data_IF_008029497843
#
_entry.id   IF_008029497843
#
_cell.length_a   1.000
_cell.length_b   1.000
_cell.length_c   1.000
_cell.angle_alpha   90.00
_cell.angle_beta   90.00
_cell.angle_gamma   90.00
#
_symmetry.space_group_name_H-M   'P 1'
#
loop_
_entity.id
_entity.type
_entity.pdbx_description
1 polymer ?
#
# COMPACT_ATOMS: atom_id res chain seq x y z
N UNK A 1 -30.48 50.09 15.27
CA UNK A 1 -30.39 49.39 16.34
C UNK A 1 -29.27 48.46 16.69
N UNK A 2 -28.22 48.64 16.85
CA UNK A 2 -27.04 47.56 16.25
C UNK A 2 -26.79 47.13 18.04
N UNK A 3 -26.84 45.30 18.18
CA UNK A 3 -26.28 45.17 19.27
C UNK A 3 -25.65 43.61 19.35
N UNK A 4 -24.25 43.76 18.33
CA UNK A 4 -23.44 43.07 20.41
C UNK A 4 -23.05 41.93 20.45
N UNK A 5 -22.13 41.16 19.29
CA UNK A 5 -21.39 40.05 20.53
C UNK A 5 -19.84 40.50 20.77
N UNK A 6 -19.85 40.55 21.81
CA UNK A 6 -18.24 41.00 22.11
C UNK A 6 -17.94 39.43 22.89
N UNK A 7 -16.43 39.06 22.39
CA UNK A 7 -15.42 38.27 23.05
C UNK A 7 -14.49 37.66 22.02
N UNK A 8 -13.62 38.74 21.86
CA UNK A 8 -12.02 38.22 21.82
C UNK A 8 -11.58 37.69 22.74
N UNK A 9 -10.84 36.27 22.52
CA UNK A 9 -9.61 36.38 22.06
C UNK A 9 -8.93 34.61 22.37
N UNK A 10 -8.23 34.25 21.34
CA UNK A 10 -6.87 34.94 20.42
C UNK A 10 -6.77 33.54 19.48
N UNK A 11 -5.95 33.31 18.81
CA UNK A 11 -5.88 32.15 17.58
C UNK A 11 -5.18 32.76 16.48
N UNK A 12 -3.87 33.15 16.59
CA UNK A 12 -3.61 34.09 15.55
C UNK A 12 -3.10 32.92 14.31
N UNK A 13 -3.75 33.23 12.78
CA UNK A 13 -3.38 33.16 12.10
C UNK A 13 -2.25 33.32 11.85
N UNK A 14 -0.58 33.06 11.37
CA UNK A 14 0.34 33.45 11.09
C UNK A 14 0.42 33.33 9.41
N UNK A 15 0.56 34.12 8.93
CA UNK A 15 1.33 33.77 7.31
C UNK A 15 2.40 33.69 7.59
N UNK A 16 3.84 33.76 7.05
CA UNK A 16 5.51 34.23 7.21
C UNK A 16 5.51 34.00 5.88
N UNK A 17 5.17 35.02 4.89
CA UNK A 17 5.90 35.62 3.65
C UNK A 17 5.34 36.94 3.77
N UNK A 18 5.93 37.88 4.41
CA UNK A 18 5.68 39.65 4.59
C UNK A 18 5.90 40.10 2.94
N UNK A 19 5.05 40.95 2.99
CA UNK A 19 4.72 41.75 1.30
C UNK A 19 5.48 43.34 2.06
N UNK A 20 6.20 44.26 1.49
CA UNK A 20 5.52 45.93 1.30
C UNK A 20 6.71 46.58 0.09
N UNK A 21 6.59 47.34 -0.46
CA UNK A 21 5.60 47.75 -1.55
C UNK A 21 5.90 48.21 -2.72
N UNK A 22 5.45 48.04 -3.88
CA UNK A 22 4.79 49.32 -4.98
C UNK A 22 6.56 49.66 -5.85
N UNK A 23 6.23 48.68 -6.90
CA UNK A 23 7.06 49.41 -8.08
C UNK A 23 6.50 49.15 -9.47
N UNK A 24 5.75 49.86 -9.72
CA UNK A 24 5.36 49.53 -11.53
C UNK A 24 6.27 48.64 -12.21
N UNK A 25 5.39 47.88 -12.95
CA UNK A 25 6.80 47.30 -14.07
C UNK A 25 5.65 46.26 -14.42
N UNK A 26 5.25 46.18 -16.20
CA UNK A 26 4.95 45.34 -16.68
C UNK A 26 5.96 44.44 -17.17
N UNK A 27 6.19 43.58 -16.42
CA UNK A 27 6.62 42.04 -16.69
C UNK A 27 6.25 41.15 -17.42
N UNK A 28 6.33 41.32 -18.36
CA UNK A 28 5.70 40.02 -19.26
C UNK A 28 6.17 38.80 -18.79
N UNK A 29 5.20 37.99 -18.10
CA UNK A 29 5.25 36.48 -17.88
C UNK A 29 6.57 36.02 -18.50
N UNK A 30 7.56 35.66 -18.16
CA UNK A 30 8.60 35.02 -18.46
C UNK A 30 8.47 33.42 -18.94
N UNK A 31 8.80 33.33 -20.02
CA UNK A 31 8.60 31.78 -20.66
C UNK A 31 8.80 30.79 -19.56
N UNK A 32 8.33 29.88 -19.21
CA UNK A 32 8.67 28.49 -18.30
C UNK A 32 9.92 28.07 -19.29
N UNK A 33 11.28 28.23 -18.41
CA UNK A 33 11.81 27.45 -19.62
C UNK A 33 12.26 26.35 -19.81
N UNK A 34 12.23 26.14 -21.18
CA UNK A 34 12.12 24.89 -22.16
C UNK A 34 12.33 23.70 -22.19
N UNK A 35 13.13 23.13 -20.87
CA UNK A 35 13.28 22.20 -19.81
C UNK A 35 12.36 21.66 -19.28
N UNK A 36 11.33 22.05 -18.83
CA UNK A 36 10.11 21.74 -18.11
C UNK A 36 8.84 21.45 -19.30
N UNK A 37 8.94 20.78 -19.94
CA UNK A 37 8.00 20.48 -20.94
C UNK A 37 7.83 18.55 -20.01
N UNK A 38 6.54 18.56 -19.11
CA UNK A 38 6.09 17.65 -18.91
C UNK A 38 5.72 16.41 -19.62
N UNK A 39 6.40 15.31 -19.88
CA UNK A 39 5.93 14.40 -20.86
C UNK A 39 4.42 14.42 -20.87
N UNK A 40 3.80 14.06 -22.06
CA UNK A 40 2.58 14.35 -21.92
C UNK A 40 1.59 13.16 -20.89
N UNK A 41 0.91 13.23 -20.25
CA UNK A 41 -0.03 12.92 -19.35
C UNK A 41 -0.25 11.64 -20.28
N UNK A 42 -0.69 10.25 -19.55
CA UNK A 42 -0.52 8.82 -20.20
C UNK A 42 -1.76 8.36 -19.86
N UNK A 43 -3.25 8.26 -20.19
CA UNK A 43 -4.28 7.07 -20.02
C UNK A 43 -4.22 5.72 -20.60
N UNK A 44 -4.21 4.62 -20.04
CA UNK A 44 -3.89 3.29 -20.50
C UNK A 44 -5.03 2.55 -19.76
N UNK A 45 -6.30 2.39 -21.03
CA UNK A 45 -7.71 1.78 -20.64
C UNK A 45 -7.77 0.40 -21.40
N UNK A 46 -7.53 -1.21 -20.10
CA UNK A 46 -7.36 -1.94 -21.01
C UNK A 46 -9.29 -2.04 -20.59
N UNK A 47 -9.39 -2.99 -21.58
CA UNK A 47 -10.64 -3.48 -21.82
C UNK A 47 -10.53 -4.61 -22.84
N UNK A 48 -11.23 -5.91 -22.34
CA UNK A 48 -11.69 -7.14 -23.17
C UNK A 48 -12.75 -8.11 -22.64
N UNK A 49 -13.06 -9.21 -23.57
CA UNK A 49 -14.11 -10.27 -22.70
C UNK A 49 -14.17 -10.76 -21.77
N UNK A 50 -13.42 -10.75 -21.23
CA UNK A 50 -12.45 -11.20 -19.55
C UNK A 50 -12.52 -10.16 -18.75
N UNK A 51 -13.50 -9.85 -17.92
CA UNK A 51 -13.83 -8.55 -16.23
C UNK A 51 -12.38 -9.07 -15.60
N UNK A 52 -12.02 -10.30 -15.22
CA UNK A 52 -11.10 -10.86 -14.71
C UNK A 52 -9.49 -10.72 -15.11
N UNK A 53 -9.60 -11.00 -16.52
CA UNK A 53 -8.67 -11.04 -16.94
C UNK A 53 -8.16 -9.14 -17.27
N UNK A 54 -8.94 -8.72 -17.86
CA UNK A 54 -8.93 -7.01 -17.86
C UNK A 54 -8.43 -6.60 -16.76
N UNK A 55 -8.58 -6.64 -15.33
CA UNK A 55 -8.19 -6.50 -14.17
C UNK A 55 -6.80 -6.93 -14.03
N UNK A 56 -6.60 -8.19 -14.25
CA UNK A 56 -5.73 -8.60 -13.99
C UNK A 56 -3.86 -7.71 -14.78
N UNK A 57 -4.28 -7.93 -16.26
CA UNK A 57 -3.87 -6.95 -16.88
C UNK A 57 -3.19 -5.85 -16.88
N UNK A 58 -4.13 -5.01 -16.47
CA UNK A 58 -4.10 -4.10 -16.00
C UNK A 58 -2.99 -3.39 -14.49
N UNK A 59 -3.45 -4.41 -13.66
CA UNK A 59 -2.58 -4.41 -12.68
C UNK A 59 -1.02 -4.86 -12.98
N UNK A 60 -0.93 -6.04 -13.86
CA UNK A 60 0.36 -6.46 -14.50
C UNK A 60 1.17 -4.97 -15.24
N UNK A 61 0.24 -4.59 -15.85
CA UNK A 61 0.88 -3.58 -16.69
C UNK A 61 0.83 -2.36 -15.88
N UNK A 62 0.25 -1.88 -15.09
CA UNK A 62 0.52 -0.98 -13.97
C UNK A 62 2.27 -0.93 -13.16
N UNK A 63 2.28 -2.31 -12.72
CA UNK A 63 3.44 -3.15 -12.27
C UNK A 63 4.83 -2.77 -13.19
N UNK A 64 4.34 -3.20 -14.33
CA UNK A 64 5.66 -2.98 -15.33
C UNK A 64 5.64 -1.59 -15.71
N UNK A 65 5.24 -0.63 -15.53
CA UNK A 65 5.11 0.83 -15.76
C UNK A 65 6.20 1.04 -14.24
N UNK A 66 5.69 1.17 -13.05
CA UNK A 66 6.30 1.68 -11.87
C UNK A 66 7.78 0.97 -12.37
N UNK A 67 8.24 -0.39 -12.02
CA UNK A 67 9.32 -1.14 -12.09
C UNK A 67 10.14 -0.50 -12.93
N UNK A 68 9.72 0.10 -14.14
CA UNK A 68 11.09 0.54 -15.13
C UNK A 68 11.05 1.96 -14.74
N UNK A 69 10.33 2.66 -13.58
CA UNK A 69 10.85 3.90 -13.07
C UNK A 69 10.96 5.04 -13.89
N UNK A 70 10.61 4.97 -15.02
CA UNK A 70 10.82 5.91 -16.06
C UNK A 70 9.28 6.70 -15.78
N UNK A 71 8.45 6.90 -15.36
CA UNK A 71 7.15 7.57 -15.40
C UNK A 71 6.62 7.25 -14.12
N UNK A 72 5.91 8.12 -13.51
CA UNK A 72 4.88 7.91 -12.35
C UNK A 72 3.53 7.27 -12.40
N UNK A 73 3.56 6.01 -11.99
CA UNK A 73 2.00 5.39 -12.33
C UNK A 73 1.13 5.34 -11.64
N UNK A 74 -0.42 5.86 -11.74
CA UNK A 74 -1.17 5.55 -10.61
C UNK A 74 -2.18 4.24 -11.45
N UNK A 75 -2.24 3.18 -10.93
CA UNK A 75 -3.33 2.60 -10.76
C UNK A 75 -4.70 2.56 -10.27
N UNK A 76 -5.48 3.12 -10.77
CA UNK A 76 -7.01 3.31 -10.74
C UNK A 76 -8.07 2.04 -10.86
N UNK A 77 -7.93 1.26 -9.47
CA UNK A 77 -9.17 0.32 -9.43
C UNK A 77 -10.21 0.79 -9.01
N UNK A 78 -10.97 0.16 -10.20
CA UNK A 78 -12.40 0.63 -10.30
C UNK A 78 -13.38 0.05 -8.94
N UNK A 79 -13.14 -0.92 -8.31
CA UNK A 79 -13.71 -1.22 -6.61
C UNK A 79 -13.16 0.00 -5.24
N UNK A 80 -12.02 -0.04 -5.75
CA UNK A 80 -11.36 1.26 -4.97
C UNK A 80 -11.45 2.41 -4.47
N UNK A 81 -11.92 2.97 -6.29
CA UNK A 81 -12.26 4.27 -6.93
C UNK A 81 -13.81 4.19 -6.45
N UNK A 82 -14.96 3.04 -6.54
CA UNK A 82 -16.28 3.47 -6.47
C UNK A 82 -16.34 3.30 -4.77
N UNK A 83 -15.77 2.48 -4.13
CA UNK A 83 -15.61 2.96 -2.36
C UNK A 83 -14.98 3.72 -2.38
N UNK A 84 -14.76 4.74 -2.47
CA UNK A 84 -14.52 6.02 -1.73
C UNK A 84 -14.84 7.32 -2.36
N UNK A 85 -15.10 7.03 -3.76
CA UNK A 85 -15.02 8.42 -4.79
C UNK A 85 -16.74 8.29 -5.26
N UNK A 86 -17.54 7.08 -5.34
CA UNK A 86 -18.35 6.92 -6.06
C UNK A 86 -19.67 5.48 -5.04
N UNK A 87 -19.37 6.24 -4.02
CA UNK A 87 -20.53 4.85 -3.02
C UNK A 87 -21.94 4.99 -4.23
N UNK A 88 -22.36 4.32 -4.47
CA UNK A 88 -23.82 4.42 -4.94
C UNK A 88 -24.78 2.81 -5.09
N UNK A 89 -25.50 2.79 -5.60
CA UNK A 89 -26.04 1.53 -5.98
C UNK A 89 -25.69 0.89 -7.15
N UNK A 90 -25.98 -0.37 -7.28
CA UNK A 90 -25.84 -1.28 -8.49
C UNK A 90 -26.34 -1.15 -9.55
N UNK A 91 -26.39 0.03 -10.21
CA UNK A 91 -27.74 0.33 -11.32
C UNK A 91 -27.18 0.56 -12.95
N UNK A 92 -27.14 0.65 -13.63
CA UNK A 92 -26.16 1.40 -14.58
C UNK A 92 -26.29 2.59 -15.14
N UNK A 93 -27.17 3.51 -14.63
CA UNK A 93 -26.99 4.93 -14.04
C UNK A 93 -25.77 4.86 -13.37
N UNK A 94 -25.59 4.07 -12.12
CA UNK A 94 -24.84 3.80 -11.47
C UNK A 94 -23.09 3.60 -11.78
N UNK A 95 -23.33 3.02 -12.56
CA UNK A 95 -22.18 2.37 -12.98
C UNK A 95 -21.30 3.24 -14.20
N UNK A 96 -22.75 3.84 -14.59
CA UNK A 96 -21.89 4.70 -15.25
C UNK A 96 -21.56 5.98 -14.93
N UNK A 97 -22.21 6.75 -13.94
CA UNK A 97 -21.92 8.08 -12.94
C UNK A 97 -19.98 7.50 -12.54
N UNK A 98 -19.93 6.44 -12.28
CA UNK A 98 -18.69 5.81 -11.63
C UNK A 98 -17.86 5.90 -13.03
N UNK A 99 -17.87 5.53 -13.80
CA UNK A 99 -16.72 5.46 -15.10
C UNK A 99 -16.36 7.29 -15.19
N UNK A 100 -18.11 7.98 -15.13
CA UNK A 100 -17.31 8.91 -15.70
C UNK A 100 -16.31 9.99 -14.52
N UNK A 101 -16.67 9.66 -13.26
CA UNK A 101 -15.94 10.03 -12.18
C UNK A 101 -14.45 9.24 -12.28
N UNK A 102 -14.67 8.18 -12.40
CA UNK A 102 -13.00 7.30 -12.83
C UNK A 102 -12.24 7.94 -13.94
N UNK A 103 -13.29 8.46 -15.19
CA UNK A 103 -12.27 9.43 -15.88
C UNK A 103 -12.12 10.44 -15.86
N UNK A 104 -12.70 11.59 -15.14
CA UNK A 104 -12.14 12.69 -14.71
C UNK A 104 -10.91 12.86 -13.91
N UNK A 105 -10.61 12.08 -13.09
CA UNK A 105 -9.75 11.53 -11.95
C UNK A 105 -8.55 10.75 -12.56
N UNK A 106 -8.62 10.27 -14.14
CA UNK A 106 -7.66 9.91 -14.67
C UNK A 106 -7.28 10.78 -15.87
N UNK A 107 -8.05 11.83 -16.36
CA UNK A 107 -7.59 13.23 -16.93
C UNK A 107 -7.03 14.26 -15.96
N UNK A 108 -7.31 14.14 -14.66
CA UNK A 108 -6.40 15.44 -13.99
C UNK A 108 -5.40 14.55 -13.40
N UNK A 109 -4.81 13.61 -13.48
CA UNK A 109 -3.72 12.86 -13.02
C UNK A 109 -2.61 13.33 -14.40
N UNK A 110 -3.34 12.62 -15.34
CA UNK A 110 -2.47 13.00 -17.07
C UNK A 110 -2.61 13.98 -17.17
N UNK A 111 -3.34 15.15 -17.15
CA UNK A 111 -2.93 16.64 -17.33
C UNK A 111 -1.64 17.47 -16.39
N UNK A 112 -1.30 16.70 -15.42
CA UNK A 112 -0.04 16.50 -14.64
C UNK A 112 0.81 15.90 -14.89
N UNK A 113 1.17 15.18 -16.03
CA UNK A 113 2.03 14.57 -16.93
C UNK A 113 2.02 13.64 -16.12
N UNK A 114 0.98 12.39 -15.22
CA UNK A 114 1.27 11.35 -14.77
C UNK A 114 0.99 10.05 -16.14
N UNK A 115 0.83 8.69 -15.23
CA UNK A 115 0.51 7.67 -16.17
C UNK A 115 -0.48 7.03 -15.46
N UNK A 116 -1.64 6.83 -15.98
CA UNK A 116 -3.16 6.17 -15.30
C UNK A 116 -3.10 4.54 -16.00
N UNK A 117 -3.44 3.60 -15.33
CA UNK A 117 -3.89 2.38 -15.76
C UNK A 117 -4.94 2.57 -15.18
N UNK A 118 -6.15 1.90 -15.93
CA UNK A 118 -7.68 1.61 -15.56
C UNK A 118 -7.75 -0.16 -16.60
N UNK A 119 -8.76 -0.39 -15.87
CA UNK A 119 -9.15 -1.39 -16.50
C UNK A 119 -10.31 -2.05 -15.94
N UNK A 120 -11.68 -1.10 -15.71
CA UNK A 120 -13.36 -1.05 -14.93
C UNK A 120 -14.14 -2.20 -16.17
N UNK A 121 -14.77 -2.62 -15.57
CA UNK A 121 -15.33 -3.32 -16.28
C UNK A 121 -16.56 -2.44 -16.74
N UNK A 122 -16.75 -1.91 -18.05
CA UNK A 122 -17.13 -0.38 -19.13
C UNK A 122 -18.25 -1.19 -20.33
N UNK A 123 -18.83 -0.52 -20.38
CA UNK A 123 -19.92 -0.68 -21.82
C UNK A 123 -18.99 0.13 -22.58
N UNK A 124 -18.96 0.04 -24.10
CA UNK A 124 -18.40 1.04 -25.32
C UNK A 124 -18.65 2.42 -24.89
N UNK A 125 -20.00 2.74 -24.54
CA UNK A 125 -20.37 4.13 -24.60
C UNK A 125 -19.29 4.99 -23.38
N UNK A 126 -19.14 4.23 -22.11
CA UNK A 126 -18.02 5.21 -21.53
C UNK A 126 -16.75 5.27 -21.78
N UNK A 127 -16.36 4.50 -22.23
CA UNK A 127 -14.68 4.24 -22.86
C UNK A 127 -15.07 5.61 -23.70
N UNK A 128 -15.62 5.80 -24.64
CA UNK A 128 -15.51 7.01 -25.17
C UNK A 128 -15.84 8.65 -24.32
N UNK A 129 -16.39 8.68 -23.60
CA UNK A 129 -16.35 9.12 -22.60
C UNK A 129 -15.35 9.77 -21.48
N UNK A 130 -14.52 8.84 -21.01
CA UNK A 130 -13.41 8.63 -20.34
C UNK A 130 -12.06 9.21 -21.06
N UNK A 131 -12.55 8.76 -22.45
CA UNK A 131 -11.42 9.45 -24.01
C UNK A 131 -11.39 11.48 -23.85
N UNK A 132 -13.03 11.47 -24.13
CA UNK A 132 -13.18 12.60 -24.19
C UNK A 132 -12.30 13.73 -23.30
N UNK A 133 -12.80 13.11 -21.85
CA UNK A 133 -12.09 13.89 -20.79
C UNK A 133 -10.40 13.88 -20.83
N UNK A 134 -9.81 12.95 -20.99
CA UNK A 134 -8.41 12.73 -21.02
C UNK A 134 -7.88 13.80 -22.48
N UNK A 135 -8.39 13.46 -23.53
CA UNK A 135 -7.89 14.53 -24.54
C UNK A 135 -8.24 15.62 -24.84
N UNK A 136 -9.39 15.75 -23.71
CA UNK A 136 -10.10 17.44 -23.56
C UNK A 136 -8.85 18.24 -22.75
N UNK A 137 -8.02 17.31 -22.09
CA UNK A 137 -7.21 17.92 -20.92
C UNK A 137 -5.78 18.41 -21.58
N UNK A 138 -5.52 17.69 -22.36
CA UNK A 138 -4.23 17.45 -23.29
C UNK A 138 -3.53 16.69 -23.07
N UNK A 139 -4.29 15.67 -22.11
CA UNK A 139 -3.18 14.10 -22.02
C UNK A 139 -3.52 12.88 -23.29
N UNK A 140 -3.13 12.15 -23.75
CA UNK A 140 -2.89 10.91 -24.17
C UNK A 140 -3.98 10.13 -23.68
N UNK A 141 -5.00 9.15 -24.49
CA UNK A 141 -6.10 8.20 -23.99
C UNK A 141 -5.54 6.63 -24.69
N UNK A 142 -5.01 5.52 -24.52
CA UNK A 142 -4.87 4.53 -25.58
C UNK A 142 -5.73 3.28 -24.98
N UNK A 143 -6.50 3.01 -25.73
CA UNK A 143 -7.64 1.86 -25.30
C UNK A 143 -6.76 0.39 -26.07
N UNK A 144 -6.84 -0.18 -25.15
CA UNK A 144 -5.64 -1.46 -24.91
C UNK A 144 -6.91 -2.30 -24.89
N UNK A 145 -7.37 -3.20 -26.09
CA UNK A 145 -8.43 -3.97 -26.22
C UNK A 145 -8.04 -5.65 -26.65
N UNK A 146 -8.26 -6.39 -25.42
CA UNK A 146 -7.00 -7.30 -25.25
C UNK A 146 -8.08 -8.69 -24.82
N UNK A 147 -7.80 -9.68 -25.61
CA UNK A 147 -8.15 -11.28 -25.25
C UNK A 147 -7.42 -11.87 -24.75
N UNK A 148 -7.56 -12.00 -23.46
CA UNK A 148 -6.85 -12.84 -22.68
C UNK A 148 -7.78 -13.95 -22.19
N UNK A 149 -8.40 -14.93 -23.01
CA UNK A 149 -9.46 -16.00 -22.94
C UNK A 149 -8.08 -16.71 -22.96
N UNK A 150 -8.06 -17.78 -22.56
CA UNK A 150 -7.09 -18.47 -22.66
C UNK A 150 -5.68 -18.73 -22.97
N UNK A 151 -5.42 -17.34 -22.57
CA UNK A 151 -3.66 -16.79 -22.39
C UNK A 151 -3.41 -16.50 -21.04
N UNK A 152 -1.81 -16.67 -20.46
CA UNK A 152 -1.40 -15.77 -19.38
C UNK A 152 -1.83 -14.80 -19.56
N UNK A 153 -1.54 -13.98 -18.59
CA UNK A 153 -1.44 -12.51 -17.92
C UNK A 153 0.23 -12.10 -19.04
N UNK A 154 1.07 -13.06 -18.85
CA UNK A 154 2.40 -12.63 -18.94
C UNK A 154 2.00 -12.37 -20.85
N UNK A 155 2.05 -13.66 -21.16
CA UNK A 155 1.27 -13.20 -22.60
C UNK A 155 1.41 -12.31 -23.09
N UNK A 156 -0.16 -12.28 -23.10
CA UNK A 156 -1.07 -10.99 -23.29
C UNK A 156 -0.18 -9.26 -22.73
N UNK A 157 0.59 -8.79 -21.53
CA UNK A 157 1.29 -8.24 -21.45
C UNK A 157 2.52 -8.16 -22.49
N UNK A 158 3.15 -9.18 -22.51
CA UNK A 158 4.70 -9.10 -23.60
C UNK A 158 3.70 -8.04 -24.41
N UNK A 159 2.71 -9.28 -25.49
CA UNK A 159 1.98 -8.31 -26.75
C UNK A 159 1.48 -6.63 -25.91
N UNK A 160 0.89 -6.32 -25.00
CA UNK A 160 0.67 -4.64 -24.89
C UNK A 160 2.19 -4.30 -24.66
N UNK A 161 2.69 -4.54 -24.47
CA UNK A 161 4.30 -4.19 -24.42
C UNK A 161 5.11 -3.41 -25.63
N UNK A 162 4.98 -4.57 -26.77
CA UNK A 162 5.02 -4.33 -27.90
C UNK A 162 4.42 -3.31 -28.78
N UNK A 163 3.08 -3.10 -28.70
CA UNK A 163 2.35 -2.40 -29.16
C UNK A 163 2.56 -1.03 -28.44
N UNK A 164 2.89 -0.71 -27.08
CA UNK A 164 2.75 0.69 -26.77
C UNK A 164 4.18 1.10 -27.19
N UNK A 165 5.22 0.41 -27.10
CA UNK A 165 6.26 0.53 -27.70
C UNK A 165 6.83 1.07 -29.59
N UNK A 166 5.81 0.25 -30.08
CA UNK A 166 5.93 0.68 -31.70
C UNK A 166 4.51 1.81 -32.05
N UNK A 167 3.76 2.06 -30.56
CA UNK A 167 2.93 3.62 -31.12
C UNK A 167 3.80 4.69 -30.83
N UNK A 168 5.17 4.09 -29.76
CA UNK A 168 6.24 5.47 -29.13
C UNK A 168 5.04 6.20 -27.73
N UNK A 169 4.16 5.34 -27.39
CA UNK A 169 3.62 6.00 -26.21
C UNK A 169 4.24 5.84 -24.98
N UNK A 170 5.04 4.26 -24.76
CA UNK A 170 5.51 4.16 -23.96
C UNK A 170 6.31 2.75 -24.00
N UNK A 171 7.84 2.93 -23.81
CA UNK A 171 9.06 1.79 -24.22
C UNK A 171 8.96 1.01 -23.10
N UNK A 172 7.69 -0.39 -22.47
CA UNK A 172 8.37 -1.01 -21.58
C UNK A 172 9.24 -2.29 -21.91
N UNK A 173 9.81 -2.22 -23.35
CA UNK A 173 10.37 -3.49 -23.49
C UNK A 173 12.04 -3.46 -22.83
N UNK A 174 12.32 -2.98 -21.99
CA UNK A 174 13.95 -2.62 -21.68
C UNK A 174 13.34 -4.01 -20.33
N UNK A 175 14.23 -5.32 -19.87
CA UNK A 175 14.00 -5.82 -18.98
C UNK A 175 13.95 -4.70 -17.47
N UNK A 176 12.64 -5.19 -16.93
CA UNK A 176 12.80 -4.45 -15.84
C UNK A 176 14.04 -4.31 -14.73
N UNK A 177 15.21 -3.57 -14.12
CA UNK A 177 16.34 -3.48 -13.50
C UNK A 177 16.29 -4.94 -12.89
N UNK A 178 16.99 -5.61 -12.79
CA UNK A 178 16.80 -7.35 -11.97
C UNK A 178 16.69 -7.35 -11.05
N UNK A 179 15.99 -7.82 -11.39
CA UNK A 179 14.83 -8.44 -9.31
C UNK A 179 16.26 -8.90 -8.92
N UNK A 180 16.79 -8.06 -8.07
CA UNK A 180 18.02 -8.50 -7.80
C UNK A 180 18.39 -7.84 -6.54
N UNK A 181 17.96 -8.76 -5.33
CA UNK A 181 18.98 -8.24 -3.53
C UNK A 181 18.19 -6.62 -2.80
N UNK A 182 17.70 -7.28 -1.90
CA UNK A 182 17.46 -5.98 -1.16
C UNK A 182 19.10 -5.67 -0.86
N UNK A 183 19.21 -3.63 -0.83
CA UNK A 183 20.46 -3.74 -1.21
C UNK A 183 21.44 -4.22 0.08
N UNK A 184 22.31 -5.30 -0.83
CA UNK A 184 23.34 -5.89 -0.16
C UNK A 184 24.27 -4.69 1.03
N UNK A 185 24.03 -5.08 1.98
CA UNK A 185 24.94 -3.83 3.07
C UNK A 185 26.28 -3.14 2.58
N UNK A 186 26.21 -2.32 2.17
CA UNK A 186 27.42 -1.81 1.23
C UNK A 186 28.54 -1.59 2.53
N UNK A 187 29.43 -2.64 2.10
CA UNK A 187 30.75 -2.82 3.45
C UNK A 187 30.62 -1.67 4.07
N UNK A 188 30.44 -1.48 5.24
CA UNK A 188 30.53 -0.29 5.94
C UNK A 188 29.47 1.11 6.15
N UNK A 189 28.51 0.56 5.87
CA UNK A 189 26.70 1.08 6.74
C UNK A 189 26.96 0.59 8.06
N UNK A 190 26.85 1.79 8.80
CA UNK A 190 26.41 1.25 10.16
C UNK A 190 25.32 0.55 10.53
N UNK A 191 25.45 -0.70 10.88
CA UNK A 191 23.69 -1.76 10.98
C UNK A 191 23.18 -0.49 11.57
N UNK A 192 21.73 -0.49 10.63
CA UNK A 192 20.43 0.03 10.80
C UNK A 192 20.20 -1.12 11.91
N UNK A 193 19.10 -0.82 12.79
CA UNK A 193 18.17 -1.76 13.62
C UNK A 193 16.87 -2.65 12.30
N UNK A 194 17.11 -3.67 12.57
CA UNK A 194 16.09 -4.71 11.92
C UNK A 194 14.70 -4.08 12.15
N UNK A 195 13.81 -3.25 10.80
CA UNK A 195 12.53 -3.24 10.74
C UNK A 195 11.29 -4.54 11.39
N UNK A 196 10.89 -4.65 11.94
CA UNK A 196 9.81 -5.78 12.12
C UNK A 196 8.32 -5.12 12.18
N UNK A 197 7.53 -5.56 11.53
CA UNK A 197 6.43 -4.63 11.02
C UNK A 197 5.32 -6.07 11.42
N UNK A 198 4.27 -5.87 12.30
CA UNK A 198 3.59 -6.50 12.41
C UNK A 198 2.08 -5.59 12.00
N UNK A 199 1.37 -7.36 11.42
CA UNK A 199 0.01 -6.75 10.54
C UNK A 199 -1.43 -7.61 10.86
N UNK A 200 -2.40 -6.67 11.21
CA UNK A 200 -3.58 -7.01 11.38
C UNK A 200 -4.50 -6.67 10.56
N UNK A 201 -5.91 -6.76 11.08
CA UNK A 201 -7.05 -6.12 10.39
C UNK A 201 -7.05 -4.34 10.08
N UNK A 202 -7.50 -4.35 11.46
CA UNK A 202 -8.00 -2.86 11.54
C UNK A 202 -6.75 -1.99 12.84
N UNK A 203 -5.82 -2.53 12.89
CA UNK A 203 -4.83 -1.95 13.76
C UNK A 203 -5.17 -1.43 15.29
N UNK A 204 -6.11 -1.83 15.87
CA UNK A 204 -6.52 -2.07 17.48
C UNK A 204 -6.36 -2.96 18.39
N UNK A 205 -5.93 -4.45 17.91
CA UNK A 205 -6.32 -5.08 18.76
C UNK A 205 -5.08 -6.03 18.75
N UNK A 206 -4.78 -7.17 17.54
CA UNK A 206 -3.76 -7.82 17.50
C UNK A 206 -2.21 -6.94 17.37
N UNK A 207 -2.12 -6.50 16.13
CA UNK A 207 -0.86 -6.22 15.75
C UNK A 207 -0.33 -4.78 16.67
N UNK A 208 -1.59 -4.07 17.31
CA UNK A 208 -0.74 -3.39 18.74
C UNK A 208 -0.63 -4.01 19.79
N UNK A 209 -1.16 -4.77 20.28
CA UNK A 209 -0.43 -5.87 21.65
C UNK A 209 0.62 -6.15 20.90
N UNK A 210 0.89 -6.94 19.59
CA UNK A 210 2.33 -7.68 19.35
C UNK A 210 3.33 -6.55 19.28
N UNK A 211 2.86 -5.16 18.88
CA UNK A 211 4.32 -3.79 18.78
C UNK A 211 4.65 -4.03 21.00
N UNK A 212 3.57 -3.66 21.09
CA UNK A 212 3.67 -3.30 22.64
C UNK A 212 4.31 -4.25 23.26
N UNK A 213 4.08 -5.46 23.55
CA UNK A 213 5.07 -6.57 23.69
C UNK A 213 5.82 -6.77 23.37
N UNK A 214 6.33 -6.67 22.23
CA UNK A 214 7.60 -7.29 21.52
C UNK A 214 8.71 -5.99 21.70
N UNK A 215 8.31 -4.44 22.06
CA UNK A 215 9.18 -3.65 22.15
C UNK A 215 9.89 -3.72 23.68
N UNK A 216 9.16 -3.87 24.64
CA UNK A 216 9.87 -4.69 26.31
C UNK A 216 10.76 -5.76 26.05
N UNK A 217 10.32 -6.05 25.06
CA UNK A 217 12.10 -7.46 24.70
C UNK A 217 12.69 -6.79 23.52
N UNK A 218 12.83 -5.21 23.24
CA UNK A 218 13.55 -4.84 21.80
C UNK A 218 15.00 -4.51 22.91
N UNK A 219 16.36 -4.87 22.18
CA UNK A 219 17.54 -4.37 22.32
C UNK A 219 17.94 -3.40 21.39
N UNK A 220 19.04 -2.82 21.81
CA UNK A 220 19.82 -2.15 20.30
C UNK A 220 20.18 -3.02 19.23
N UNK A 221 19.44 -2.70 18.18
CA UNK A 221 19.15 -3.40 16.58
C UNK A 221 18.17 -3.89 16.36
N UNK A 222 16.83 -3.85 16.73
CA UNK A 222 15.58 -3.60 16.50
C UNK A 222 14.67 -3.03 16.70
N UNK A 223 13.70 -2.78 15.94
CA UNK A 223 12.76 -1.98 15.81
C UNK A 223 11.30 -2.54 15.32
N UNK A 224 10.06 -2.61 16.33
CA UNK A 224 8.83 -3.05 16.40
C UNK A 224 8.28 -1.99 15.92
N UNK A 225 7.34 -2.08 15.07
CA UNK A 225 5.91 -1.21 14.56
C UNK A 225 4.81 -1.90 14.06
N UNK A 226 3.50 -1.85 14.17
CA UNK A 226 2.43 -2.43 13.69
C UNK A 226 1.52 -1.38 12.49
N UNK A 227 0.92 -2.17 11.95
CA UNK A 227 0.06 -1.28 10.74
C UNK A 227 -1.27 -2.09 10.71
N UNK A 228 -2.02 -1.78 10.18
CA UNK A 228 -3.73 -2.64 9.54
C UNK A 228 -4.15 -2.58 8.41
N UNK A 229 -4.24 -3.64 7.73
CA UNK A 229 -4.88 -4.12 5.82
C UNK A 229 -6.12 -2.98 6.08
N UNK A 230 -6.91 -3.19 6.93
CA UNK A 230 -7.82 -1.78 6.86
C UNK A 230 -7.93 -0.84 8.02
N UNK A 231 -6.84 -0.66 8.68
CA UNK A 231 -6.13 0.05 9.56
C UNK A 231 -7.25 1.43 10.11
N UNK A 232 -7.88 1.76 10.96
CA UNK A 232 -8.37 2.66 11.09
C UNK A 232 -6.83 3.65 11.84
N UNK A 233 -7.41 4.99 11.25
CA UNK A 233 -6.31 6.08 11.72
C UNK A 233 -6.23 6.94 12.69
N UNK A 234 -5.85 6.98 13.84
CA UNK A 234 -5.28 7.85 14.92
C UNK A 234 -6.32 6.75 16.44
N UNK A 235 -6.86 5.87 16.62
CA UNK A 235 -7.32 5.01 17.13
C UNK A 235 -6.49 4.79 18.61
N UNK A 236 -6.90 4.62 19.57
CA UNK A 236 -6.06 4.06 20.93
C UNK A 236 -6.20 2.68 20.15
N UNK A 237 -5.74 1.32 21.43
CA UNK A 237 -6.19 -0.27 21.62
C UNK A 237 -7.35 -0.54 21.55
N UNK A 238 -7.81 -1.12 21.48
CA UNK A 238 -9.75 -1.53 21.77
C UNK A 238 -9.44 -2.03 23.07
N UNK A 239 -10.51 -1.62 23.48
CA UNK A 239 -10.89 -1.86 25.22
C UNK A 239 -10.48 -3.96 25.31
N UNK A 240 -11.06 -4.28 24.49
CA UNK A 240 -10.84 -6.01 24.33
C UNK A 240 -9.65 -6.53 24.60
N UNK A 241 -8.86 -5.93 23.96
CA UNK A 241 -6.79 -6.37 23.86
C UNK A 241 -6.59 -4.87 25.35
N UNK A 242 -6.85 -3.86 25.45
CA UNK A 242 -6.15 -2.98 26.39
C UNK A 242 -5.87 -3.55 27.94
N UNK A 243 -7.15 -4.35 28.06
CA UNK A 243 -7.29 -5.12 29.57
C UNK A 243 -5.98 -6.33 30.00
N UNK A 244 -5.55 -7.41 28.72
CA UNK A 244 -4.55 -8.28 28.96
C UNK A 244 -3.13 -7.24 28.51
N UNK A 245 -3.59 -6.24 28.16
CA UNK A 245 -1.99 -5.72 28.07
C UNK A 245 -1.85 -5.15 29.29
N UNK A 246 -2.49 -4.20 29.76
CA UNK A 246 -2.45 -3.65 31.08
C UNK A 246 -2.47 -4.78 32.31
N UNK A 247 -3.01 -5.76 32.43
CA UNK A 247 -2.61 -6.97 33.34
C UNK A 247 -1.21 -7.64 33.01
N UNK A 248 -0.24 -7.67 32.06
CA UNK A 248 1.01 -7.87 32.01
C UNK A 248 1.96 -6.68 32.21
N UNK A 249 1.29 -5.82 32.45
CA UNK A 249 1.66 -4.09 32.62
C UNK A 249 2.57 -3.44 31.96
N UNK A 250 2.16 -3.45 30.33
CA UNK A 250 1.74 -2.55 29.60
C UNK A 250 1.03 -1.68 29.40
N UNK A 251 1.48 -0.40 28.93
CA UNK A 251 0.55 1.39 28.89
C UNK A 251 0.30 1.14 27.47
N UNK A 252 -0.88 0.88 26.87
CA UNK A 252 -1.62 1.13 25.43
C UNK A 252 -1.92 2.87 25.30
N UNK A 253 -1.72 3.70 26.26
CA UNK A 253 -2.23 5.16 26.16
C UNK A 253 -1.86 5.77 24.86
N UNK A 254 -0.58 5.59 25.05
CA UNK A 254 0.38 5.52 23.91
C UNK A 254 0.25 5.46 22.44
N UNK A 255 -0.29 4.76 22.05
CA UNK A 255 -0.48 4.15 21.39
C UNK A 255 -1.77 4.39 19.89
N UNK A 256 -1.08 4.46 18.89
CA UNK A 256 -2.53 5.05 17.89
C UNK A 256 -2.26 4.46 16.33
N UNK A 257 -3.13 3.93 16.61
CA UNK A 257 -3.49 2.87 15.34
C UNK A 257 -3.18 3.68 13.31
N UNK A 258 -2.74 2.94 12.82
CA UNK A 258 -2.58 2.88 11.08
C UNK A 258 -2.46 2.33 10.31
N UNK A 259 -3.39 2.83 9.02
CA UNK A 259 -3.60 1.95 8.15
C UNK A 259 -1.80 1.72 7.18
N UNK A 260 -2.09 0.47 6.63
CA UNK A 260 -0.54 -0.50 6.37
C UNK A 260 -0.44 0.68 4.92
N UNK A 261 0.77 0.31 4.18
CA UNK A 261 0.69 1.35 3.33
C UNK A 261 2.09 0.63 2.51
N UNK A 262 1.99 0.06 1.21
CA UNK A 262 3.09 -0.49 0.34
C UNK A 262 4.74 0.05 0.89
N UNK A 263 4.70 1.09 1.44
CA UNK A 263 5.81 1.72 1.61
C UNK A 263 6.31 1.14 3.36
N UNK A 264 5.34 0.81 3.85
CA UNK A 264 5.80 0.18 5.46
C UNK A 264 6.12 -1.42 5.15
N UNK A 265 5.50 -2.25 4.00
CA UNK A 265 6.15 -3.35 3.36
C UNK A 265 7.34 -3.38 2.96
N UNK A 266 7.94 -2.23 2.18
CA UNK A 266 9.11 -1.91 1.69
C UNK A 266 10.12 -1.75 2.41
N UNK A 267 10.09 -1.01 3.45
CA UNK A 267 11.11 -0.85 4.73
C UNK A 267 10.89 -1.40 5.57
N UNK A 268 10.42 -2.50 5.96
CA UNK A 268 10.40 -3.57 6.67
C UNK A 268 11.32 -4.83 6.47
N UNK A 269 11.94 -5.22 7.03
CA UNK A 269 12.92 -6.10 7.01
C UNK A 269 12.27 -7.44 6.65
N UNK A 270 11.35 -7.66 7.94
CA UNK A 270 10.25 -8.60 8.35
C UNK A 270 9.09 -8.18 8.64
N UNK A 271 8.18 -8.70 8.00
CA UNK A 271 6.44 -8.46 7.97
C UNK A 271 5.78 -9.69 8.82
N UNK A 272 4.95 -9.90 9.88
CA UNK A 272 4.29 -10.40 10.53
C UNK A 272 3.16 -10.20 11.02
N UNK A 273 2.04 -11.20 10.28
CA UNK A 273 0.66 -11.31 10.22
C UNK A 273 -0.03 -11.93 11.40
N UNK A 274 -1.04 -11.30 11.62
CA UNK A 274 -1.50 -12.26 12.28
C UNK A 274 -3.02 -13.48 12.05
N UNK A 275 -2.96 -13.40 10.57
CA UNK A 275 -3.74 -14.48 9.85
C UNK A 275 -2.99 -14.58 8.64
N UNK A 276 -3.32 -15.86 8.08
CA UNK A 276 -3.24 -15.82 6.45
C UNK A 276 -3.50 -15.17 5.63
N UNK A 277 -4.91 -14.81 5.49
CA UNK A 277 -5.70 -13.61 5.28
C UNK A 277 -4.95 -12.30 4.89
N UNK A 278 -4.44 -11.59 5.92
CA UNK A 278 -3.42 -10.43 5.82
C UNK A 278 -2.28 -11.01 5.39
N UNK A 279 -1.42 -11.92 5.31
CA UNK A 279 -0.46 -12.47 4.28
C UNK A 279 -1.13 -11.96 2.99
N UNK A 280 -2.14 -12.68 2.21
CA UNK A 280 -2.74 -12.71 1.16
C UNK A 280 -2.38 -11.73 0.76
N UNK A 281 -3.53 -10.35 1.07
CA UNK A 281 -3.47 -8.93 1.05
C UNK A 281 -2.74 -8.56 0.70
N UNK A 282 -1.52 -9.05 1.63
CA UNK A 282 -0.06 -7.84 1.50
C UNK A 282 0.10 -8.25 0.39
N UNK A 283 0.38 -9.85 0.07
CA UNK A 283 1.39 -10.43 -1.04
C UNK A 283 -0.03 -10.36 -2.46
N UNK A 284 -0.88 -9.99 -2.74
CA UNK A 284 -1.83 -9.36 -3.68
C UNK A 284 -1.55 -8.03 -4.00
N UNK A 285 -0.81 -6.85 -3.45
CA UNK A 285 -0.42 -5.85 -3.32
C UNK A 285 1.34 -5.65 -3.47
N UNK A 286 1.94 -6.65 -3.08
CA UNK A 286 3.53 -6.66 -3.22
C UNK A 286 3.77 -8.07 -3.53
N UNK A 287 3.34 -8.45 -4.42
CA UNK A 287 4.42 -9.90 -4.58
C UNK A 287 5.49 -10.31 -4.04
N UNK A 288 6.65 -8.75 -4.88
CA UNK A 288 7.69 -8.71 -3.95
C UNK A 288 8.70 -9.27 -2.89
N UNK A 289 7.82 -9.01 -1.91
CA UNK A 289 7.75 -8.80 -0.50
C UNK A 289 7.57 -10.04 0.00
N UNK A 290 7.13 -11.25 -1.07
CA UNK A 290 7.05 -12.99 -0.59
C UNK A 290 8.21 -13.39 0.50
N UNK A 291 9.05 -13.04 -0.05
CA UNK A 291 10.58 -13.23 1.38
C UNK A 291 10.43 -13.02 2.53
N UNK A 292 9.38 -12.01 3.00
CA UNK A 292 9.75 -11.21 4.06
C UNK A 292 8.14 -11.26 4.64
N UNK A 293 7.11 -11.70 4.48
CA UNK A 293 5.59 -11.89 4.80
C UNK A 293 5.63 -13.16 4.91
N UNK A 294 5.42 -13.33 6.05
CA UNK A 294 4.80 -14.82 7.20
C UNK A 294 3.36 -14.44 8.09
N UNK A 295 2.69 -15.77 8.57
CA UNK A 295 2.37 -14.91 9.88
C UNK A 295 2.99 -15.58 11.25
N UNK A 296 2.63 -14.85 11.79
CA UNK A 296 3.52 -14.81 13.34
C UNK A 296 3.68 -16.69 13.75
N UNK A 297 2.58 -17.33 13.54
CA UNK A 297 1.92 -18.48 14.02
C UNK A 297 3.67 -19.34 13.09
N UNK A 298 3.12 -19.08 11.28
CA UNK A 298 4.13 -19.76 10.83
C UNK A 298 5.60 -19.47 11.13
N UNK A 299 5.87 -18.39 11.76
CA UNK A 299 7.56 -17.80 11.86
C UNK A 299 7.67 -18.64 13.29
N UNK A 300 6.86 -18.60 14.21
CA UNK A 300 7.03 -19.61 15.24
C UNK A 300 7.01 -20.94 15.29
N UNK A 301 6.37 -21.54 14.48
CA UNK A 301 6.39 -23.29 14.06
C UNK A 301 8.03 -23.07 13.46
N UNK A 302 8.34 -22.50 12.57
CA UNK A 302 9.76 -22.51 11.43
C UNK A 302 10.63 -22.06 12.50
N UNK A 303 10.85 -21.27 13.32
CA UNK A 303 12.02 -20.94 14.30
C UNK A 303 12.16 -22.14 15.44
N UNK A 304 10.87 -22.19 15.79
CA UNK A 304 10.81 -23.53 16.77
C UNK A 304 11.41 -25.02 16.22
N UNK A 305 11.85 -24.79 14.76
CA UNK A 305 12.38 -26.35 14.44
C UNK A 305 13.55 -25.91 13.48
N UNK A 306 13.80 -25.37 14.09
CA UNK A 306 15.88 -24.37 13.68
C UNK A 306 16.93 -24.70 14.86
N UNK A 307 17.47 -25.14 14.62
CA UNK A 307 19.27 -25.09 15.48
C UNK A 307 19.31 -23.78 16.12
N UNK A 308 19.14 -23.44 17.83
CA UNK A 308 19.20 -22.36 18.63
C UNK A 308 20.69 -21.41 18.57
N UNK A 309 21.67 -21.54 17.55
CA UNK A 309 22.60 -21.06 17.41
C UNK A 309 22.83 -19.83 16.04
N UNK A 310 21.76 -19.65 15.83
CA UNK A 310 21.89 -19.07 14.23
C UNK A 310 21.49 -17.44 15.04
N UNK A 311 22.37 -17.16 13.74
CA UNK A 311 22.82 -15.66 13.75
C UNK A 311 21.06 -15.52 13.42
N UNK A 312 20.77 -13.97 13.58
CA UNK A 312 19.14 -13.28 13.45
C UNK A 312 19.02 -12.88 12.17
N UNK A 313 20.24 -12.70 10.96
CA UNK A 313 20.57 -13.04 9.57
C UNK A 313 20.39 -14.24 8.78
N UNK A 314 20.71 -15.61 9.51
CA UNK A 314 20.54 -16.64 9.08
C UNK A 314 19.18 -17.21 9.35
N UNK A 315 18.36 -16.83 10.72
CA UNK A 315 16.86 -16.97 10.95
C UNK A 315 15.73 -16.13 9.45
N UNK A 316 16.28 -14.74 9.61
CA UNK A 316 15.29 -14.23 8.48
C UNK A 316 15.46 -14.84 6.92
N UNK A 317 17.05 -15.36 6.63
CA UNK A 317 17.09 -16.59 5.64
C UNK A 317 16.29 -17.81 5.88
N UNK A 318 16.63 -18.60 6.64
CA UNK A 318 15.44 -19.62 7.00
C UNK A 318 14.21 -19.52 6.75
N UNK A 319 13.60 -18.45 7.43
CA UNK A 319 12.21 -18.34 7.18
C UNK A 319 11.97 -17.84 5.58
N UNK A 320 12.88 -16.91 4.79
CA UNK A 320 12.41 -16.59 3.53
C UNK A 320 12.58 -17.99 2.58
N UNK A 321 13.44 -18.70 3.05
CA UNK A 321 12.89 -20.34 2.46
C UNK A 321 12.39 -21.05 2.65
N UNK A 322 11.66 -21.30 4.42
CA UNK A 322 11.27 -21.95 4.74
C UNK A 322 9.82 -22.21 5.32
N UNK A 323 8.75 -21.03 4.89
CA UNK A 323 7.79 -20.82 5.75
C UNK A 323 6.46 -21.58 5.64
N UNK A 324 6.72 -22.49 4.64
CA UNK A 324 5.58 -23.74 4.25
C UNK A 324 4.04 -22.84 3.78
N UNK A 325 3.39 -23.27 3.04
CA UNK A 325 1.99 -22.80 3.15
C UNK A 325 1.09 -21.96 4.28
N UNK A 326 0.53 -20.72 4.01
CA UNK A 326 -0.26 -20.45 4.72
C UNK A 326 -0.92 -21.31 5.68
N UNK A 327 -1.77 -21.45 6.88
CA UNK A 327 -2.26 -22.47 7.82
C UNK A 327 -2.95 -21.93 8.46
N UNK A 328 -3.97 -21.25 8.46
CA UNK A 328 -5.17 -20.76 8.99
C UNK A 328 -5.04 -21.73 10.92
N UNK A 329 -4.72 -22.59 11.00
CA UNK A 329 -4.50 -24.03 11.97
C UNK A 329 -3.35 -22.85 13.43
N UNK A 330 -2.46 -22.06 12.75
CA UNK A 330 -1.72 -21.72 13.06
C UNK A 330 -1.88 -19.76 13.48
N UNK A 331 -2.72 -19.10 13.10
CA UNK A 331 -3.45 -18.21 12.87
C UNK A 331 -3.71 -17.50 14.66
N UNK A 332 -3.82 -16.15 14.95
CA UNK A 332 -3.95 -15.61 15.87
C UNK A 332 -5.63 -14.87 15.60
N UNK A 333 -6.63 -15.45 16.11
CA UNK A 333 -7.69 -15.07 16.32
C UNK A 333 -8.07 -13.97 16.48
N UNK A 334 -9.24 -13.00 15.79
CA UNK A 334 -9.46 -12.16 16.41
C UNK A 334 -10.80 -11.80 17.48
N UNK A 335 -10.26 -11.01 18.34
CA UNK A 335 -11.08 -10.85 19.42
C UNK A 335 -11.98 -9.34 19.35
N UNK A 336 -11.90 -8.84 17.99
CA UNK A 336 -12.93 -7.20 18.13
C UNK A 336 -14.00 -8.28 18.24
N UNK A 337 -14.65 -7.21 18.56
CA UNK A 337 -16.21 -7.53 19.01
C UNK A 337 -16.64 -8.84 19.81
N UNK A 338 -15.50 -9.42 20.47
CA UNK A 338 -16.09 -10.75 20.95
C UNK A 338 -15.74 -10.59 22.61
N UNK A 339 -16.21 -12.01 23.01
CA UNK A 339 -16.06 -11.94 24.84
C UNK A 339 -14.60 -11.74 25.37
N UNK A 340 -14.51 -11.39 26.29
CA UNK A 340 -13.50 -11.34 27.25
C UNK A 340 -12.46 -12.86 26.87
N UNK A 341 -12.88 -13.96 27.39
CA UNK A 341 -11.87 -14.93 27.16
C UNK A 341 -11.20 -14.98 25.68
N UNK A 342 -11.95 -14.59 24.72
CA UNK A 342 -11.30 -14.50 23.12
C UNK A 342 -10.37 -13.69 23.36
N UNK A 343 -10.02 -12.37 24.07
CA UNK A 343 -9.13 -11.90 24.15
C UNK A 343 -7.75 -12.21 24.83
N UNK A 344 -8.18 -12.88 25.95
CA UNK A 344 -7.15 -13.26 26.82
C UNK A 344 -6.26 -14.70 26.14
N UNK A 345 -7.38 -15.36 25.10
CA UNK A 345 -6.69 -16.36 24.82
C UNK A 345 -5.61 -15.83 23.36
N UNK A 346 -5.96 -15.07 22.88
CA UNK A 346 -5.40 -13.73 21.57
C UNK A 346 -4.03 -13.69 22.09
N UNK A 347 -4.34 -13.08 23.12
CA UNK A 347 -2.75 -12.31 24.06
C UNK A 347 -2.01 -13.75 24.72
N UNK A 348 -2.98 -14.74 25.14
CA UNK A 348 -1.55 -15.96 25.35
C UNK A 348 -1.11 -16.46 24.28
N UNK A 349 -2.22 -16.61 23.35
CA UNK A 349 -1.20 -17.12 21.88
C UNK A 349 -0.16 -16.34 21.28
N UNK A 350 -0.19 -15.16 21.47
CA UNK A 350 0.29 -13.95 20.51
C UNK A 350 1.99 -13.80 21.83
N UNK A 351 1.63 -14.20 23.29
CA UNK A 351 2.81 -14.20 23.73
C UNK A 351 3.49 -15.33 23.94
N UNK A 352 2.90 -16.55 23.84
CA UNK A 352 4.07 -17.57 23.33
C UNK A 352 4.64 -17.69 21.88
N UNK A 353 3.97 -16.81 20.97
CA UNK A 353 4.37 -17.25 19.99
C UNK A 353 6.16 -15.63 19.60
N UNK A 354 5.51 -15.24 20.27
CA UNK A 354 6.74 -14.02 20.67
C UNK A 354 7.51 -14.20 21.36
N UNK A 355 7.42 -15.04 22.63
CA UNK A 355 8.29 -15.91 23.19
C UNK A 355 9.49 -16.63 22.42
N UNK A 356 8.90 -17.44 21.29
CA UNK A 356 9.83 -18.49 20.63
C UNK A 356 10.15 -17.16 19.72
N UNK A 357 9.55 -16.44 18.88
CA UNK A 357 10.10 -15.65 17.53
C UNK A 357 11.11 -14.54 17.73
N UNK A 358 10.78 -13.62 18.76
CA UNK A 358 11.85 -12.84 19.10
C UNK A 358 13.49 -12.83 19.90
N UNK A 359 13.18 -14.10 20.59
CA UNK A 359 15.08 -14.10 21.18
C UNK A 359 15.47 -14.69 19.78
N UNK A 360 14.91 -15.50 18.97
CA UNK A 360 15.57 -15.74 17.75
C UNK A 360 16.15 -14.25 16.89
N UNK A 361 15.59 -13.30 17.05
CA UNK A 361 15.57 -12.40 16.14
C UNK A 361 16.03 -10.96 16.75
N UNK A 362 16.67 -11.24 17.66
CA UNK A 362 17.75 -10.31 18.59
C UNK A 362 18.86 -10.77 18.63
N UNK A 363 19.96 -10.07 18.81
CA UNK A 363 21.90 -10.83 18.97
C UNK A 363 22.16 -11.05 20.27
#
# INVERSE_FOLDING_TARGET
MRRRLVGRRSGTVRESCGPTPGGGGSERMTAVPADLTPSPGLVLYVTGPSPRGTVALARALEHRVRRQGTRVVTGLDGDDVRHHLSPGPDTDAGRELHLRRLGWVAAEIARHGGVVVLGPEAPPAATRQVRELVEGTGGTFVLLDVDTTGRSVDDALAEVVEVLAGAGHLDLRAPAPAEGTAPRPEPGAEPRPLEVLFVCTANICRSPYMELAARRMAGDGIRFTSAGTHGWVDHGVSPEMARPLTARGFDPSGFRSRRLTRRMVEDADLVLTAEASHRSFILDDSPAAFRKVVTLGQAGRAIGSLPGDLSPAQVLGALAEHRGPADPALDVADPYGRDADVADRAAERIDALLGVVLPALTP
#
